data_IF_192406747135
#
_entry.id   IF_192406747135
#
_cell.length_a   1.000
_cell.length_b   1.000
_cell.length_c   1.000
_cell.angle_alpha   90.00
_cell.angle_beta   90.00
_cell.angle_gamma   90.00
#
_symmetry.space_group_name_H-M   'P 1'
#
loop_
_entity.id
_entity.type
_entity.pdbx_description
1 polymer ?
#
# COMPACT_ATOMS: atom_id res chain seq x y z
N UNK A 1 -63.71 49.20 4.32
CA UNK A 1 -63.68 48.04 3.61
C UNK A 1 -61.94 47.96 3.43
N UNK A 2 -61.30 47.00 5.02
CA UNK A 2 -59.97 46.61 5.28
C UNK A 2 -59.97 45.82 5.73
N UNK A 3 -59.54 44.31 5.56
CA UNK A 3 -59.33 43.37 5.78
C UNK A 3 -58.96 41.88 4.70
N UNK A 4 -58.12 42.35 3.80
CA UNK A 4 -57.59 40.62 3.08
C UNK A 4 -55.84 41.76 2.37
N UNK A 5 -55.36 41.89 2.96
CA UNK A 5 -53.71 41.96 2.82
C UNK A 5 -52.58 41.41 3.46
N UNK A 6 -52.54 41.24 4.37
CA UNK A 6 -51.76 40.65 5.86
C UNK A 6 -51.22 39.12 5.87
N UNK A 7 -52.37 38.38 5.14
CA UNK A 7 -51.85 36.39 5.53
C UNK A 7 -51.14 36.29 4.07
N UNK A 8 -50.43 37.03 3.56
CA UNK A 8 -49.81 36.32 2.43
C UNK A 8 -48.54 36.65 2.44
N UNK A 9 -47.61 37.24 3.45
CA UNK A 9 -46.51 37.92 3.37
C UNK A 9 -45.76 36.84 4.67
N UNK A 10 -46.27 36.40 5.47
CA UNK A 10 -45.11 35.47 6.23
C UNK A 10 -45.65 33.76 5.59
N UNK A 11 -46.34 33.69 5.08
CA UNK A 11 -46.36 32.21 4.19
C UNK A 11 -45.41 32.09 3.16
N UNK A 12 -45.21 33.27 2.31
CA UNK A 12 -43.92 33.57 1.46
C UNK A 12 -42.93 33.54 2.29
N UNK A 13 -42.31 34.51 3.49
CA UNK A 13 -41.17 34.22 4.24
C UNK A 13 -40.90 32.59 5.11
N UNK A 14 -41.94 31.79 5.19
CA UNK A 14 -42.08 30.26 5.75
C UNK A 14 -41.23 29.75 4.49
N UNK A 15 -41.98 29.56 3.32
CA UNK A 15 -41.55 28.81 2.25
C UNK A 15 -40.03 29.03 1.57
N UNK A 16 -39.76 30.41 1.80
CA UNK A 16 -38.43 30.52 1.19
C UNK A 16 -37.10 30.10 2.54
N UNK A 17 -37.66 30.28 3.69
CA UNK A 17 -37.13 29.77 4.89
C UNK A 17 -37.06 27.85 4.71
N UNK A 18 -38.15 27.26 4.26
CA UNK A 18 -38.12 25.92 3.90
C UNK A 18 -37.55 25.35 2.36
N UNK A 19 -37.41 26.30 2.14
CA UNK A 19 -36.50 26.01 0.83
C UNK A 19 -34.83 26.21 0.99
N UNK A 20 -34.46 27.24 1.52
CA UNK A 20 -32.94 27.65 1.74
C UNK A 20 -32.58 26.19 3.27
N UNK A 21 -33.11 26.08 4.06
CA UNK A 21 -33.10 24.78 4.67
C UNK A 21 -33.09 23.84 4.41
N UNK A 22 -33.86 23.81 3.02
CA UNK A 22 -33.83 21.66 2.19
C UNK A 22 -32.53 22.05 1.18
N UNK A 23 -32.07 23.02 0.94
CA UNK A 23 -30.76 23.24 0.13
C UNK A 23 -29.73 23.20 0.93
N UNK A 24 -29.76 23.83 2.05
CA UNK A 24 -28.72 23.84 3.14
C UNK A 24 -28.25 22.35 3.58
N UNK A 25 -29.64 21.46 4.74
CA UNK A 25 -29.29 19.99 4.78
C UNK A 25 -28.96 19.21 3.36
N UNK A 26 -29.80 19.02 2.12
CA UNK A 26 -28.92 18.85 1.32
C UNK A 26 -27.68 19.01 0.98
N UNK A 27 -27.15 20.03 0.77
CA UNK A 27 -25.75 20.00 0.64
C UNK A 27 -24.93 19.27 1.81
N UNK A 28 -25.08 20.03 3.00
CA UNK A 28 -24.35 19.05 4.24
C UNK A 28 -24.82 17.39 3.85
N UNK A 29 -25.80 17.13 3.99
CA UNK A 29 -26.12 15.05 3.68
C UNK A 29 -25.60 15.02 2.48
N UNK A 30 -25.03 15.39 1.15
CA UNK A 30 -23.84 15.05 0.31
C UNK A 30 -22.59 15.70 0.45
N UNK A 31 -22.21 16.37 1.95
CA UNK A 31 -21.06 16.51 2.05
C UNK A 31 -21.00 15.45 3.19
N UNK A 32 -21.53 15.07 3.98
CA UNK A 32 -21.74 13.76 4.72
C UNK A 32 -21.28 12.71 4.43
N UNK A 33 -22.25 12.55 2.72
CA UNK A 33 -22.16 11.38 1.76
C UNK A 33 -20.68 11.19 1.21
N UNK A 34 -20.32 12.42 0.58
CA UNK A 34 -18.95 12.54 -0.06
C UNK A 34 -17.71 12.21 1.45
N UNK A 35 -17.95 12.66 2.13
CA UNK A 35 -16.80 12.69 3.21
C UNK A 35 -16.92 10.88 3.67
N UNK A 36 -17.56 10.12 3.94
CA UNK A 36 -18.32 8.94 4.31
C UNK A 36 -17.99 7.66 3.12
N UNK A 37 -18.07 8.06 1.80
CA UNK A 37 -17.77 7.57 0.68
C UNK A 37 -16.25 7.48 0.13
N UNK A 38 -15.70 8.65 0.80
CA UNK A 38 -14.64 8.52 0.79
C UNK A 38 -13.43 7.53 2.45
N UNK A 39 -13.88 7.80 3.24
CA UNK A 39 -13.59 6.40 4.19
C UNK A 39 -14.10 5.25 4.11
N UNK A 40 -14.75 4.68 3.34
CA UNK A 40 -14.96 3.32 3.20
C UNK A 40 -13.68 2.67 2.21
N UNK A 41 -13.36 1.34 2.82
CA UNK A 41 -12.48 0.49 2.21
C UNK A 41 -12.48 0.43 0.76
N UNK A 42 -11.40 0.43 -0.72
CA UNK A 42 -11.59 -0.15 -1.63
C UNK A 42 -11.62 -1.76 -1.46
N UNK A 43 -12.72 -1.36 -2.57
CA UNK A 43 -13.09 -2.86 -3.14
C UNK A 43 -11.84 -3.99 -3.97
N UNK A 44 -10.89 -3.57 -3.13
CA UNK A 44 -9.22 -4.57 -3.37
C UNK A 44 -10.03 -6.31 -2.75
N UNK A 45 -9.68 -6.87 -4.36
CA UNK A 45 -10.06 -8.48 -3.69
C UNK A 45 -8.45 -8.84 -3.75
N UNK A 46 -7.71 -9.86 -3.50
CA UNK A 46 -6.84 -10.85 -2.98
C UNK A 46 -7.29 -12.28 -3.08
N UNK A 47 -6.07 -12.73 -4.21
CA UNK A 47 -6.04 -14.47 -3.92
C UNK A 47 -5.28 -15.26 -2.80
N UNK A 48 -5.45 -16.04 -2.65
CA UNK A 48 -4.39 -17.20 -1.82
C UNK A 48 -2.93 -17.13 -2.76
N UNK A 49 -2.02 -16.94 -2.51
CA UNK A 49 -0.47 -16.63 -2.99
C UNK A 49 0.03 -18.04 -3.60
N UNK A 50 0.07 -18.58 -4.47
CA UNK A 50 0.65 -19.73 -5.40
C UNK A 50 1.43 -20.81 -4.32
N UNK A 51 2.71 -20.41 -3.55
CA UNK A 51 3.80 -20.20 -3.07
C UNK A 51 4.26 -19.47 -1.58
N UNK A 52 5.21 -20.02 -1.32
CA UNK A 52 6.01 -19.10 0.01
C UNK A 52 6.61 -17.79 -0.98
N UNK A 53 6.85 -17.61 -1.75
CA UNK A 53 7.58 -16.45 -2.37
C UNK A 53 6.58 -15.93 -3.13
N UNK A 54 5.48 -15.66 -3.94
CA UNK A 54 4.63 -15.07 -4.83
C UNK A 54 3.65 -14.12 -3.98
N UNK A 55 3.64 -14.09 -2.84
CA UNK A 55 3.20 -12.93 -2.15
C UNK A 55 3.30 -11.38 -2.55
N UNK A 56 4.29 -10.75 -2.95
CA UNK A 56 4.42 -9.43 -4.04
C UNK A 56 3.41 -9.47 -5.06
N UNK A 57 3.98 -10.64 -6.15
CA UNK A 57 3.18 -11.28 -7.02
C UNK A 57 1.67 -11.00 -6.80
N UNK A 58 1.03 -11.08 -5.89
CA UNK A 58 -0.45 -11.43 -5.18
C UNK A 58 -1.12 -10.74 -5.33
N UNK A 59 0.36 -9.15 -4.35
CA UNK A 59 -0.36 -8.29 -4.35
C UNK A 59 -0.38 -7.45 -5.42
N UNK A 60 0.23 -8.04 -6.64
CA UNK A 60 0.38 -6.79 -7.97
C UNK A 60 -0.77 -6.95 -8.67
N UNK A 61 -1.35 -8.30 -8.61
CA UNK A 61 -2.27 -8.83 -9.39
C UNK A 61 -3.63 -8.38 -8.73
N UNK A 62 -3.62 -8.02 -7.65
CA UNK A 62 -4.82 -7.45 -6.95
C UNK A 62 -5.15 -5.73 -7.01
N UNK A 63 -4.10 -5.54 -7.20
CA UNK A 63 -3.28 -4.15 -7.60
C UNK A 63 -4.26 -3.77 -9.15
N UNK A 64 -3.97 -4.76 -9.63
CA UNK A 64 -4.21 -4.75 -11.26
C UNK A 64 -5.88 -5.36 -11.34
N UNK A 65 -6.24 -6.13 -10.88
CA UNK A 65 -7.55 -6.29 -10.49
C UNK A 65 -8.52 -5.50 -9.95
N UNK A 66 -8.18 -4.45 -9.37
CA UNK A 66 -8.64 -3.02 -9.06
C UNK A 66 -9.06 -2.10 -10.19
N UNK A 67 -7.58 -1.83 -10.84
CA UNK A 67 -7.78 -1.12 -12.08
C UNK A 67 -8.45 -1.44 -13.47
N UNK A 68 -8.73 -3.22 -13.20
CA UNK A 68 -8.50 -3.58 -15.04
C UNK A 68 -10.00 -4.44 -14.64
N UNK A 69 -10.49 -4.58 -15.59
CA UNK A 69 -11.41 -5.34 -16.00
C UNK A 69 -10.99 -6.81 -16.24
N UNK A 70 -10.00 -7.34 -17.00
CA UNK A 70 -9.09 -8.37 -17.24
C UNK A 70 -7.90 -8.08 -16.83
N UNK A 71 -7.69 -8.11 -15.80
CA UNK A 71 -6.13 -8.06 -14.91
C UNK A 71 -5.02 -9.54 -16.16
N UNK A 72 -3.52 -9.14 -16.21
CA UNK A 72 -3.22 -10.67 -16.30
C UNK A 72 -3.13 -11.47 -15.83
N UNK A 73 -3.37 -13.17 -15.72
CA UNK A 73 -3.21 -14.28 -14.88
C UNK A 73 -1.99 -14.30 -14.13
N UNK A 74 -2.19 -14.58 -12.49
CA UNK A 74 -1.37 -14.72 -11.61
C UNK A 74 0.00 -15.55 -12.74
N UNK A 75 -0.11 -16.47 -12.76
CA UNK A 75 0.97 -17.25 -13.75
C UNK A 75 2.01 -16.68 -14.81
N UNK A 76 0.78 -15.68 -15.57
CA UNK A 76 1.78 -14.59 -16.54
C UNK A 76 2.77 -13.85 -15.98
N UNK A 77 2.22 -13.08 -14.48
CA UNK A 77 3.09 -12.19 -13.83
C UNK A 77 4.31 -12.74 -13.13
N UNK A 78 3.92 -13.86 -12.68
CA UNK A 78 4.84 -15.00 -11.83
C UNK A 78 6.53 -15.20 -12.86
N UNK A 79 6.18 -15.51 -14.34
CA UNK A 79 7.00 -15.34 -15.22
C UNK A 79 7.82 -14.12 -15.66
N UNK A 80 7.07 -13.21 -15.56
CA UNK A 80 7.22 -11.42 -16.07
C UNK A 80 7.89 -10.70 -14.92
N UNK A 81 7.64 -10.97 -13.67
CA UNK A 81 8.22 -10.04 -12.70
C UNK A 81 9.55 -10.98 -12.00
N UNK A 82 10.63 -10.07 -11.97
CA UNK A 82 12.21 -10.79 -11.65
C UNK A 82 11.96 -10.86 -10.11
N UNK A 83 12.23 -11.58 -9.84
CA UNK A 83 12.31 -12.44 -8.53
C UNK A 83 14.10 -12.13 -7.75
N UNK A 84 14.16 -12.38 -6.74
CA UNK A 84 15.71 -12.36 -5.89
C UNK A 84 16.14 -13.75 -5.92
N UNK A 85 17.69 -14.08 -5.94
CA UNK A 85 18.40 -15.01 -6.13
C UNK A 85 17.51 -15.77 -4.51
N UNK A 86 17.65 -14.94 -4.11
CA UNK A 86 16.91 -15.81 -2.42
C UNK A 86 15.74 -15.90 -2.21
N UNK A 87 14.53 -15.98 -3.39
CA UNK A 87 13.40 -16.24 -3.55
C UNK A 87 12.81 -14.76 -2.92
N UNK A 88 11.49 -14.45 -3.40
CA UNK A 88 10.34 -13.14 -3.76
C UNK A 88 10.61 -12.16 -4.59
N UNK A 89 10.27 -10.93 -4.32
CA UNK A 89 10.73 -9.58 -4.85
C UNK A 89 10.91 -8.81 -4.35
N UNK A 90 11.37 -7.68 -4.43
CA UNK A 90 11.43 -6.43 -4.27
C UNK A 90 10.09 -5.26 -4.44
N UNK A 91 9.61 -4.58 -3.97
CA UNK A 91 8.77 -3.30 -4.12
C UNK A 91 9.10 -2.44 -5.67
N UNK A 92 10.46 -2.93 -5.77
CA UNK A 92 10.62 -1.98 -7.11
C UNK A 92 10.40 -2.97 -8.49
N UNK A 93 10.88 -4.32 -8.46
CA UNK A 93 10.70 -5.14 -9.52
C UNK A 93 8.78 -5.15 -9.74
N UNK A 94 7.90 -5.15 -8.59
CA UNK A 94 6.67 -4.66 -8.89
C UNK A 94 6.31 -3.92 -9.44
N UNK A 95 6.89 -2.18 -8.84
CA UNK A 95 6.83 -1.38 -9.58
C UNK A 95 7.14 -1.02 -11.31
N UNK A 96 8.35 -1.61 -11.48
CA UNK A 96 9.20 -1.92 -12.79
C UNK A 96 8.50 -2.70 -13.79
N UNK A 97 7.43 -3.84 -13.16
CA UNK A 97 6.38 -4.47 -14.22
C UNK A 97 5.29 -3.80 -14.29
N UNK A 98 4.66 -2.39 -13.52
CA UNK A 98 3.66 -1.50 -13.54
C UNK A 98 3.91 -0.07 -14.34
N UNK A 99 5.29 0.15 -14.14
CA UNK A 99 5.68 1.19 -15.38
C UNK A 99 5.50 0.60 -16.87
N UNK A 100 5.87 -0.30 -16.72
CA UNK A 100 5.47 -0.98 -18.68
C UNK A 100 4.81 -1.39 -18.94
N UNK A 101 3.55 -1.31 -18.12
CA UNK A 101 2.33 -1.67 -17.89
C UNK A 101 1.84 0.06 -18.30
N UNK A 102 2.23 0.54 -18.38
CA UNK A 102 1.66 2.39 -18.59
C UNK A 102 1.09 2.65 -17.46
N UNK A 103 1.52 2.11 -15.75
CA UNK A 103 0.51 2.87 -14.29
C UNK A 103 2.02 3.64 -14.23
N UNK A 104 1.92 4.88 -13.80
CA UNK A 104 2.33 5.72 -12.62
C UNK A 104 2.61 4.79 -11.38
N UNK A 105 4.01 4.90 -11.06
CA UNK A 105 4.71 3.84 -9.74
C UNK A 105 5.33 4.96 -8.96
N UNK A 106 4.86 5.68 -7.47
CA UNK A 106 5.20 5.66 -6.64
C UNK A 106 5.87 5.39 -5.09
N UNK A 107 7.06 4.91 -5.02
CA UNK A 107 7.40 4.35 -3.77
C UNK A 107 7.80 5.13 -2.65
N UNK A 108 7.52 5.06 -1.84
CA UNK A 108 7.75 5.62 -0.35
C UNK A 108 9.33 4.48 0.14
N UNK A 109 10.16 5.07 0.57
CA UNK A 109 10.78 3.77 1.10
C UNK A 109 11.28 3.88 2.29
N UNK A 110 11.41 3.49 3.17
CA UNK A 110 12.39 3.25 4.92
C UNK A 110 13.34 2.39 4.67
N UNK A 111 13.70 1.92 3.71
CA UNK A 111 14.85 1.22 3.43
C UNK A 111 16.28 1.50 3.78
N UNK A 112 16.65 1.73 5.15
CA UNK A 112 18.08 2.43 5.26
C UNK A 112 19.41 1.64 4.64
N UNK A 113 18.59 0.23 4.56
CA UNK A 113 20.42 -0.32 3.74
C UNK A 113 20.69 -0.02 2.72
N UNK A 114 19.39 0.00 1.49
CA UNK A 114 19.22 0.96 0.31
C UNK A 114 19.97 2.55 0.47
N UNK A 115 18.65 3.13 1.18
CA UNK A 115 18.92 4.76 1.20
C UNK A 115 19.53 5.40 1.86
N UNK A 116 19.52 6.21 1.98
CA UNK A 116 20.47 7.13 2.70
C UNK A 116 19.24 8.96 3.46
N UNK A 117 18.99 9.09 4.52
CA UNK A 117 18.17 10.11 3.97
C UNK A 117 18.57 11.53 3.45
N UNK A 118 19.88 11.32 3.67
CA UNK A 118 20.19 13.03 3.03
C UNK A 118 19.99 12.66 1.41
N UNK A 119 20.14 11.64 1.10
CA UNK A 119 20.11 11.52 -0.69
C UNK A 119 18.51 12.35 -1.28
N UNK A 120 17.98 12.46 -0.58
CA UNK A 120 16.19 12.91 -1.33
C UNK A 120 16.28 14.74 -0.50
N UNK A 121 17.49 15.02 -0.39
CA UNK A 121 17.62 16.80 -0.41
C UNK A 121 17.29 17.47 -1.93
N UNK A 122 17.10 18.93 -2.29
CA UNK A 122 17.31 19.22 -3.34
C UNK A 122 18.49 19.01 -3.88
N UNK A 123 18.44 18.31 -5.62
CA UNK A 123 19.61 18.62 -6.23
C UNK A 123 20.63 17.46 -6.04
N UNK A 124 20.04 16.23 -5.31
CA UNK A 124 20.88 14.96 -5.39
C UNK A 124 20.47 14.14 -6.02
N UNK A 125 21.14 13.63 -6.98
CA UNK A 125 21.09 12.93 -7.81
C UNK A 125 21.34 11.64 -7.12
N UNK A 126 19.79 10.62 -7.04
CA UNK A 126 19.71 9.59 -6.28
C UNK A 126 20.36 8.05 -6.93
N UNK A 127 20.08 8.35 -9.10
CA UNK A 127 20.60 7.23 -9.37
C UNK A 127 21.90 7.07 -9.31
N UNK A 128 22.94 8.60 -9.27
CA UNK A 128 24.73 8.70 -8.77
C UNK A 128 24.80 7.97 -7.78
N UNK A 129 24.20 8.10 -6.22
CA UNK A 129 23.98 7.15 -5.56
C UNK A 129 23.81 6.03 -5.34
N UNK A 130 22.97 5.59 -5.71
CA UNK A 130 23.17 4.45 -5.80
C UNK A 130 23.89 2.90 -6.68
N UNK A 131 24.58 4.03 -7.91
CA UNK A 131 25.67 3.45 -8.67
C UNK A 131 27.10 3.32 -7.83
N UNK A 132 27.18 4.48 -6.91
CA UNK A 132 28.45 4.89 -6.44
C UNK A 132 28.18 3.91 -4.91
N UNK A 133 27.46 3.46 -4.41
CA UNK A 133 26.60 2.62 -3.24
C UNK A 133 27.43 1.24 -3.56
N UNK A 134 27.03 0.53 -4.65
CA UNK A 134 27.09 -0.54 -5.33
C UNK A 134 27.85 -1.08 -5.92
N UNK A 135 28.88 0.03 -6.31
CA UNK A 135 30.20 0.24 -6.57
C UNK A 135 31.27 -0.45 -5.04
N UNK A 136 30.91 0.23 -4.35
CA UNK A 136 31.49 0.38 -2.75
C UNK A 136 31.28 -1.20 -1.97
N UNK A 137 29.84 -1.43 -2.35
CA UNK A 137 29.56 -2.19 -1.30
C UNK A 137 29.16 -3.46 -2.54
N UNK A 138 30.35 -3.99 -2.73
CA UNK A 138 30.63 -5.02 -3.94
C UNK A 138 29.79 -6.54 -3.41
N UNK A 139 30.60 -6.89 -2.09
CA UNK A 139 29.73 -7.89 -1.23
C UNK A 139 28.34 -8.44 -1.11
N UNK A 140 27.85 -7.26 -0.75
CA UNK A 140 26.12 -7.27 -0.19
C UNK A 140 25.37 -7.69 -1.28
N UNK A 141 24.90 -8.86 -1.68
CA UNK A 141 24.32 -9.26 -2.54
C UNK A 141 22.81 -8.69 -2.80
N UNK A 142 21.91 -8.76 -1.74
CA UNK A 142 20.88 -7.45 -1.80
C UNK A 142 20.94 -6.39 -2.71
N UNK A 143 22.15 -5.49 -1.89
CA UNK A 143 22.41 -4.26 -2.23
C UNK A 143 22.65 -4.21 -3.95
N UNK A 144 23.48 -5.46 -4.47
CA UNK A 144 24.08 -6.01 -5.83
C UNK A 144 22.80 -6.35 -7.25
N UNK A 145 21.51 -7.02 -6.40
CA UNK A 145 20.25 -7.23 -6.92
C UNK A 145 19.48 -5.68 -6.65
N UNK A 146 18.92 -4.95 -6.00
CA UNK A 146 18.25 -3.96 -5.53
C UNK A 146 18.94 -3.01 -6.06
N UNK A 147 19.85 -2.09 -6.91
CA UNK A 147 20.52 -1.25 -7.52
C UNK A 147 19.86 -0.91 -8.72
N UNK A 148 20.01 -2.67 -9.82
CA UNK A 148 19.81 -2.18 -10.92
C UNK A 148 18.48 -2.20 -11.48
N UNK A 149 17.40 -2.54 -10.42
CA UNK A 149 16.45 -2.38 -10.12
C UNK A 149 15.83 -1.01 -9.76
N UNK A 150 16.32 -0.18 -8.92
CA UNK A 150 15.61 1.26 -8.96
C UNK A 150 16.39 2.01 -9.95
N UNK A 151 17.80 1.60 -10.68
CA UNK A 151 17.76 2.53 -12.08
C UNK A 151 16.93 2.25 -12.96
N UNK A 152 16.80 1.23 -13.11
CA UNK A 152 15.50 0.97 -14.28
C UNK A 152 14.25 1.77 -13.76
N UNK A 153 13.75 1.80 -12.78
CA UNK A 153 12.92 2.57 -11.98
C UNK A 153 12.64 3.99 -12.06
N UNK A 154 13.85 4.58 -12.07
CA UNK A 154 14.09 5.91 -12.07
C UNK A 154 14.21 6.46 -13.75
N UNK A 155 14.53 5.27 -14.74
CA UNK A 155 14.84 5.88 -16.15
C UNK A 155 13.53 6.00 -16.63
N UNK A 156 12.64 5.12 -15.68
CA UNK A 156 11.03 4.55 -16.48
C UNK A 156 10.31 5.94 -15.83
N UNK A 157 10.68 6.88 -15.61
CA UNK A 157 10.17 7.81 -14.61
C UNK A 157 9.58 7.53 -13.38
N UNK A 158 9.49 6.60 -12.69
CA UNK A 158 9.22 5.97 -11.34
C UNK A 158 9.49 7.10 -10.25
N UNK A 159 8.99 7.48 -8.97
CA UNK A 159 8.67 8.56 -8.48
C UNK A 159 9.51 7.84 -6.92
N UNK A 160 10.63 7.80 -6.64
CA UNK A 160 11.29 8.01 -5.75
C UNK A 160 11.07 8.86 -4.04
N UNK A 161 9.98 8.66 -3.13
CA UNK A 161 10.07 9.25 -1.59
C UNK A 161 10.32 9.06 -0.60
N UNK A 162 10.82 10.11 0.17
CA UNK A 162 11.28 9.47 1.96
C UNK A 162 10.36 10.34 2.81
N UNK A 163 9.61 10.46 3.26
CA UNK A 163 8.43 11.12 4.16
C UNK A 163 7.94 10.07 5.30
N UNK A 164 8.33 10.36 6.96
CA UNK A 164 7.78 10.26 8.05
C UNK A 164 6.48 9.00 7.63
N UNK A 165 6.65 7.91 7.86
CA UNK A 165 5.93 7.19 7.72
C UNK A 165 4.77 7.44 8.87
N UNK A 166 3.56 7.84 8.73
CA UNK A 166 1.83 8.28 9.46
C UNK A 166 0.54 7.68 8.96
N UNK A 167 0.13 7.65 9.87
CA UNK A 167 -1.66 7.39 9.67
C UNK A 167 -2.05 8.78 8.54
N UNK A 168 -1.72 9.56 8.84
CA UNK A 168 -2.08 11.03 7.96
C UNK A 168 -1.40 10.69 7.08
N UNK A 169 -0.57 10.24 6.23
CA UNK A 169 -0.13 9.85 5.22
C UNK A 169 -0.82 9.02 4.29
N UNK A 170 -0.72 7.67 5.42
CA UNK A 170 -1.66 6.53 5.01
C UNK A 170 -3.25 6.79 4.43
N UNK A 171 -3.48 7.70 5.33
CA UNK A 171 -5.20 8.59 5.24
C UNK A 171 -5.00 9.65 3.57
N UNK A 172 -3.92 10.38 3.55
CA UNK A 172 -4.33 11.44 2.19
C UNK A 172 -4.09 10.39 1.30
N UNK A 173 -3.30 9.02 1.06
CA UNK A 173 -2.90 7.97 -0.05
C UNK A 173 -5.05 7.25 0.00
N UNK A 174 -5.12 7.11 0.90
CA UNK A 174 -6.77 6.47 0.80
C UNK A 174 -8.07 7.66 -0.02
N UNK A 175 -7.36 8.76 0.54
CA UNK A 175 -8.24 9.99 0.33
C UNK A 175 -8.49 9.62 -1.29
N UNK A 176 -7.40 9.46 -1.86
CA UNK A 176 -7.30 9.47 -3.17
C UNK A 176 -7.53 8.45 -3.97
N UNK A 177 -8.09 7.37 -3.25
CA UNK A 177 -8.70 6.04 -4.01
C UNK A 177 -7.76 5.06 -4.16
N UNK A 178 -6.52 5.34 -3.14
CA UNK A 178 -5.06 4.32 -4.13
C UNK A 178 -4.97 3.58 -3.22
N UNK A 179 -4.78 2.14 -3.69
CA UNK A 179 -4.37 0.97 -2.82
C UNK A 179 -3.56 0.70 -2.52
N UNK A 180 -2.74 0.37 -1.40
CA UNK A 180 -1.02 0.65 -1.36
C UNK A 180 -0.74 -0.97 -1.14
N UNK A 181 0.14 -1.34 -2.10
CA UNK A 181 1.32 -2.47 -1.69
C UNK A 181 2.22 -2.50 -0.60
N UNK A 182 2.83 -2.72 -0.25
CA UNK A 182 3.54 -2.77 1.13
C UNK A 182 4.46 -3.81 1.87
N UNK A 183 5.95 -3.55 1.82
CA UNK A 183 6.29 -4.80 2.50
C UNK A 183 6.75 -4.77 3.77
N UNK A 184 6.19 -5.47 4.63
CA UNK A 184 6.07 -4.96 6.49
C UNK A 184 7.44 -6.84 6.91
N UNK A 185 7.21 -6.69 8.57
CA UNK A 185 7.62 -7.89 9.29
C UNK A 185 6.05 -8.59 9.39
N UNK A 186 6.04 -9.71 9.06
CA UNK A 186 4.81 -10.73 9.38
C UNK A 186 5.42 -11.42 10.67
N UNK A 187 6.73 -11.63 10.66
CA UNK A 187 6.95 -11.96 12.26
C UNK A 187 6.35 -11.01 13.91
N UNK A 188 6.32 -9.84 13.08
CA UNK A 188 5.96 -8.51 14.43
C UNK A 188 4.34 -8.63 13.89
N UNK A 189 3.84 -8.17 13.20
CA UNK A 189 2.46 -8.00 12.83
C UNK A 189 1.67 -9.12 13.43
N UNK A 190 2.14 -10.32 13.43
CA UNK A 190 1.19 -11.33 13.51
C UNK A 190 1.78 -11.90 14.79
N UNK A 191 2.93 -11.37 15.57
CA UNK A 191 3.75 -11.74 17.03
C UNK A 191 3.61 -13.70 16.64
N UNK A 192 4.43 -13.88 15.54
CA UNK A 192 4.60 -15.38 15.43
C UNK A 192 5.99 -15.52 15.89
N UNK A 193 6.43 -16.72 16.00
CA UNK A 193 7.64 -17.19 15.84
C UNK A 193 8.62 -17.03 14.95
N UNK A 194 10.19 -16.84 14.77
CA UNK A 194 10.73 -16.48 13.65
C UNK A 194 10.58 -17.78 12.57
N UNK A 195 11.24 -17.65 11.47
CA UNK A 195 11.43 -18.99 10.45
C UNK A 195 12.74 -19.58 10.25
N UNK A 196 12.92 -21.11 10.32
CA UNK A 196 13.98 -21.58 9.35
C UNK A 196 13.65 -22.28 8.42
N UNK A 197 14.19 -22.52 7.63
CA UNK A 197 14.14 -23.41 6.21
C UNK A 197 15.16 -24.13 6.57
N UNK A 198 15.41 -25.08 6.50
CA UNK A 198 16.16 -26.37 6.83
C UNK A 198 16.63 -27.30 5.27
N UNK A 199 15.81 -26.58 4.67
CA UNK A 199 15.54 -26.85 3.12
C UNK A 199 15.03 -25.92 2.10
N UNK A 200 14.92 -26.36 0.84
CA UNK A 200 14.50 -25.18 0.27
C UNK A 200 12.75 -25.08 0.15
N UNK A 201 12.13 -26.49 0.58
CA UNK A 201 11.00 -26.75 0.57
C UNK A 201 10.26 -27.05 1.96
N UNK A 202 10.79 -26.49 2.98
CA UNK A 202 10.13 -26.52 4.47
C UNK A 202 10.37 -25.50 5.35
N UNK A 203 9.34 -25.09 5.59
CA UNK A 203 9.79 -23.60 6.48
C UNK A 203 9.55 -24.36 8.22
N UNK A 204 9.90 -23.78 8.65
CA UNK A 204 9.54 -24.21 10.37
C UNK A 204 9.92 -22.96 11.23
N UNK A 205 8.97 -23.26 12.42
CA UNK A 205 8.63 -22.00 13.07
C UNK A 205 9.84 -22.44 14.29
N UNK A 206 10.94 -21.42 14.87
CA UNK A 206 12.17 -21.78 15.62
C UNK A 206 12.04 -20.08 16.13
N UNK A 207 11.64 -20.10 17.51
CA UNK A 207 11.70 -19.03 18.31
C UNK A 207 13.43 -18.47 19.27
N UNK A 208 14.16 -19.49 18.22
CA UNK A 208 15.97 -19.29 18.84
C UNK A 208 16.91 -19.30 18.05
N UNK A 209 16.79 -20.02 16.71
CA UNK A 209 17.50 -20.31 15.44
C UNK A 209 16.90 -19.53 14.16
N UNK A 210 15.81 -19.55 14.20
CA UNK A 210 15.02 -19.01 12.95
C UNK A 210 15.40 -17.34 12.47
N UNK A 211 14.72 -17.24 11.34
CA UNK A 211 14.92 -15.41 11.55
C UNK A 211 13.54 -14.82 11.00
N UNK A 212 13.72 -13.20 11.18
CA UNK A 212 12.17 -12.76 10.94
C UNK A 212 11.57 -12.84 10.18
N UNK A 213 10.77 -13.19 9.08
CA UNK A 213 9.82 -12.97 7.83
C UNK A 213 9.29 -11.99 7.75
N UNK A 214 9.49 -11.61 6.12
CA UNK A 214 8.81 -10.57 5.59
C UNK A 214 7.81 -11.22 5.12
N UNK A 215 6.55 -10.35 4.03
CA UNK A 215 5.32 -10.48 3.89
C UNK A 215 5.13 -9.10 2.93
N UNK A 216 4.39 -9.36 2.07
CA UNK A 216 3.76 -8.24 0.85
C UNK A 216 2.40 -8.44 1.12
N UNK A 217 1.80 -7.44 1.34
CA UNK A 217 0.26 -6.99 2.03
C UNK A 217 -0.67 -5.63 0.96
N UNK A 218 -1.82 -5.95 0.21
CA UNK A 218 -2.16 -4.71 -0.04
C UNK A 218 -3.13 -4.19 1.09
N UNK A 219 -2.70 -2.74 1.34
CA UNK A 219 -3.93 -1.74 2.25
C UNK A 219 -5.07 -1.47 1.50
N UNK A 220 -5.98 -1.12 1.99
CA UNK A 220 -7.77 -0.88 1.12
C UNK A 220 -8.38 0.31 1.96
N UNK A 221 -8.01 0.80 2.88
CA UNK A 221 -8.20 1.54 3.44
C UNK A 221 -8.54 1.65 5.18
N UNK A 222 -9.33 2.45 5.60
CA UNK A 222 -9.90 2.48 7.33
C UNK A 222 -11.31 1.87 7.03
N UNK A 223 -11.75 1.01 8.07
CA UNK A 223 -12.52 0.23 8.27
C UNK A 223 -13.92 1.41 9.50
N UNK A 224 -14.73 1.21 9.39
CA UNK A 224 -15.46 2.19 10.45
C UNK A 224 -14.74 2.37 11.87
N UNK A 225 -14.25 1.27 12.45
CA UNK A 225 -13.50 1.68 13.63
C UNK A 225 -12.28 2.54 13.86
N UNK A 226 -11.96 2.92 12.56
CA UNK A 226 -10.79 3.51 12.33
C UNK A 226 -9.33 2.63 12.25
N UNK A 227 -9.46 1.25 12.19
CA UNK A 227 -8.55 0.26 12.08
C UNK A 227 -8.30 0.24 10.31
N UNK A 228 -7.28 0.06 10.33
CA UNK A 228 -6.69 -0.28 8.71
C UNK A 228 -7.11 -1.80 8.01
N UNK A 229 -7.69 -1.44 6.84
CA UNK A 229 -8.42 -3.11 6.25
C UNK A 229 -7.15 -3.44 5.69
N UNK A 230 -6.45 -4.98 5.47
CA UNK A 230 -5.31 -5.54 5.11
C UNK A 230 -5.66 -6.76 4.18
N UNK A 231 -5.28 -6.90 2.91
CA UNK A 231 -5.71 -7.82 2.20
C UNK A 231 -4.51 -8.87 1.76
N UNK A 232 -4.33 -9.73 2.28
CA UNK A 232 -3.30 -10.24 2.82
C UNK A 232 -2.65 -11.92 1.94
N UNK A 233 -2.67 -11.80 1.02
CA UNK A 233 -2.18 -13.42 0.07
C UNK A 233 -1.82 -14.83 0.74
N UNK A 234 -1.24 -14.39 2.29
CA UNK A 234 -1.08 -15.48 2.67
C UNK A 234 -1.96 -16.10 3.58
N UNK A 235 -2.53 -16.96 3.64
CA UNK A 235 -3.38 -17.72 4.16
C UNK A 235 -3.06 -18.16 5.75
N UNK A 236 -3.59 -16.86 6.21
CA UNK A 236 -3.19 -16.75 7.71
C UNK A 236 -4.49 -16.17 8.67
N UNK A 237 -4.46 -17.17 10.14
CA UNK A 237 -5.39 -16.84 11.17
C UNK A 237 -6.74 -17.17 11.01
N UNK A 238 -6.94 -17.73 12.11
CA UNK A 238 -8.49 -17.29 12.70
C UNK A 238 -9.14 -16.38 12.46
N UNK A 239 -10.30 -16.33 11.97
CA UNK A 239 -11.03 -14.97 12.12
C UNK A 239 -10.67 -14.37 10.48
N UNK A 240 -9.83 -14.71 9.91
CA UNK A 240 -9.65 -14.31 8.36
C UNK A 240 -10.45 -14.69 7.78
N UNK A 241 -11.71 -13.92 6.87
CA UNK A 241 -12.11 -14.19 6.08
C UNK A 241 -12.24 -13.09 4.92
N UNK A 242 -11.86 -14.26 3.36
CA UNK A 242 -11.41 -13.81 2.14
C UNK A 242 -10.33 -12.75 1.90
N UNK A 243 -9.39 -13.53 2.95
CA UNK A 243 -7.85 -13.13 2.77
C UNK A 243 -8.28 -11.90 3.33
N UNK A 244 -8.85 -10.88 4.11
CA UNK A 244 -8.66 -10.02 4.77
C UNK A 244 -9.24 -9.92 6.06
N UNK A 245 -8.37 -8.67 6.91
CA UNK A 245 -8.44 -8.29 8.30
C UNK A 245 -8.21 -7.01 8.48
N UNK A 246 -8.58 -6.43 10.15
CA UNK A 246 -7.90 -4.95 10.19
C UNK A 246 -6.95 -4.77 11.27
N UNK A 247 -6.25 -4.07 11.16
CA UNK A 247 -4.99 -3.86 12.25
C UNK A 247 -4.96 -2.11 12.68
N UNK A 248 -4.96 -2.06 13.88
CA UNK A 248 -4.26 -0.80 14.12
C UNK A 248 -3.13 -0.29 13.64
N UNK A 249 -3.59 0.81 13.33
CA UNK A 249 -2.59 1.93 12.27
C UNK A 249 -1.23 2.26 13.00
N UNK A 250 -1.18 2.17 14.39
CA UNK A 250 -0.11 1.91 14.82
C UNK A 250 1.04 0.57 14.73
N UNK A 251 0.18 -0.48 15.33
CA UNK A 251 0.82 -1.79 14.48
C UNK A 251 1.48 -2.25 13.26
N UNK A 252 0.40 -1.67 12.63
CA UNK A 252 0.57 -1.42 11.34
C UNK A 252 2.09 -0.76 10.38
N UNK A 253 2.24 0.83 10.84
CA UNK A 253 3.45 1.38 11.03
C UNK A 253 4.66 0.58 11.54
N UNK A 254 4.18 0.42 12.66
CA UNK A 254 5.80 -0.37 13.40
C UNK A 254 6.11 -1.66 12.28
N UNK A 255 5.25 -2.51 11.89
CA UNK A 255 5.80 -3.58 11.22
C UNK A 255 6.13 -3.55 10.13
N UNK A 256 5.86 -2.02 9.13
CA UNK A 256 6.25 -1.76 7.92
C UNK A 256 7.55 -0.80 8.43
N UNK A 257 7.75 -0.67 9.10
CA UNK A 257 9.04 -0.04 9.70
C UNK A 257 10.16 -0.89 10.31
N UNK A 258 9.62 -1.99 10.43
CA UNK A 258 10.25 -3.10 11.03
C UNK A 258 10.77 -4.15 9.86
N UNK A 259 9.69 -3.78 8.75
CA UNK A 259 10.46 -4.65 7.27
C UNK A 259 11.60 -4.25 7.38
N UNK A 260 12.45 -3.80 7.88
CA UNK A 260 14.03 -3.19 7.08
C UNK A 260 14.70 -4.36 7.44
N UNK A 261 14.54 -5.16 8.37
CA UNK A 261 15.36 -6.76 8.36
C UNK A 261 15.17 -7.95 7.46
N UNK A 262 14.24 -7.71 6.78
CA UNK A 262 14.11 -8.46 5.77
C UNK A 262 14.34 -7.64 4.08
N UNK A 263 14.71 -6.50 4.32
CA UNK A 263 15.02 -6.04 3.26
C UNK A 263 13.75 -4.92 2.70
N UNK A 264 12.81 -4.54 3.55
CA UNK A 264 11.23 -4.55 3.12
C UNK A 264 11.00 -3.36 3.87
N UNK A 265 10.04 -2.21 4.21
CA UNK A 265 9.73 -1.44 4.59
C UNK A 265 9.38 -0.24 3.68
N UNK A 266 8.39 -0.81 2.86
CA UNK A 266 8.59 0.53 2.00
C UNK A 266 6.51 0.85 1.62
N UNK A 267 6.18 1.56 1.13
CA UNK A 267 4.89 1.83 0.37
C UNK A 267 5.10 1.59 -1.22
N UNK A 268 4.25 1.07 -2.07
CA UNK A 268 4.29 1.09 -3.01
C UNK A 268 2.73 1.58 -3.36
N UNK A 269 2.57 2.57 -4.44
CA UNK A 269 1.57 3.13 -4.96
C UNK A 269 1.57 3.21 -6.48
N UNK A 270 0.52 2.41 -6.60
CA UNK A 270 0.41 2.25 -8.46
C UNK A 270 -0.85 3.11 -8.88
N UNK A 271 -0.85 3.79 -9.89
CA UNK A 271 -2.21 4.51 -10.08
C UNK A 271 -2.39 4.30 -11.84
N UNK A 272 -3.40 4.04 -12.51
CA UNK A 272 -3.67 3.93 -13.85
C UNK A 272 -4.01 5.42 -14.47
#
# INVERSE_FOLDING_TARGET
>A
MRGVRDAVRPVLIALDFLAQWRKSYLRRYEDIVKRKQSEDPLDVRISTQPDDTTCGITCLHAVYSFYEKSPPPIGDLAREVLFLKEGGTLAVMLANHALSRGYRATIFTYNLKIFDPTWFQKGVDIAAKLQAQAKVKRSHSKIQQATPQYLKFLEAGGRLRFQNLSASLLRSIFKRRLPIITGLSATYLNGSMRERADDADTVVDDDIGGDPSGHFVVLSGYDRNGRIVVKDPYPLHPGMKDNTYTVGAGRLINAIMLGIVTFDANLLILEK
#
